data_IF_819370235300
#
_entry.id   IF_819370235300
#
_cell.length_a   1.000
_cell.length_b   1.000
_cell.length_c   1.000
_cell.angle_alpha   90.00
_cell.angle_beta   90.00
_cell.angle_gamma   90.00
#
_symmetry.space_group_name_H-M   'P 1'
#
loop_
_entity.id
_entity.type
_entity.pdbx_description
1 polymer ?
#
# COMPACT_ATOMS: atom_id res chain seq x y z
N UNK A 1 5.24 -7.91 0.84
CA UNK A 1 4.47 -9.01 1.27
C UNK A 1 3.96 -9.10 2.46
N UNK A 2 5.06 -9.07 3.45
CA UNK A 2 4.65 -9.69 4.88
C UNK A 2 3.22 -8.95 5.28
N UNK A 3 3.02 -7.59 5.19
CA UNK A 3 2.00 -7.14 4.91
C UNK A 3 0.74 -7.44 5.21
N UNK A 4 0.64 -7.83 3.64
CA UNK A 4 -0.68 -8.88 3.23
C UNK A 4 -0.80 -10.04 3.28
N UNK A 5 -0.15 -11.06 4.44
CA UNK A 5 0.29 -11.81 4.58
C UNK A 5 -0.16 -11.83 6.31
N UNK A 6 -0.07 -10.74 6.67
CA UNK A 6 -0.75 -10.56 8.55
C UNK A 6 -2.08 -10.74 8.77
N UNK A 7 -2.65 -11.51 9.26
CA UNK A 7 -3.88 -12.04 9.72
C UNK A 7 -5.11 -10.45 10.36
N UNK A 8 -3.73 -10.15 11.21
CA UNK A 8 -4.69 -9.09 11.52
C UNK A 8 -4.75 -8.20 10.85
N UNK A 9 -4.11 -7.65 9.34
CA UNK A 9 -4.43 -6.45 8.87
C UNK A 9 -6.08 -7.03 7.49
N UNK A 10 -7.27 -6.03 7.91
CA UNK A 10 -8.17 -6.43 7.17
C UNK A 10 -8.00 -5.41 5.79
N UNK A 11 -7.75 -3.92 5.62
CA UNK A 11 -7.14 -3.22 4.81
C UNK A 11 -5.96 -2.45 4.79
N UNK A 12 -5.18 -3.22 3.16
CA UNK A 12 -3.86 -2.62 3.09
C UNK A 12 -4.08 -1.96 1.56
N UNK A 13 -3.89 -0.41 2.33
CA UNK A 13 -3.86 0.72 1.29
C UNK A 13 -2.52 1.12 0.79
N UNK A 14 -2.11 1.04 -0.45
CA UNK A 14 -0.71 0.89 -1.17
C UNK A 14 -0.85 2.37 -1.85
N UNK A 15 -0.28 3.13 -1.61
CA UNK A 15 0.24 4.12 -1.97
C UNK A 15 1.82 4.75 -2.54
N UNK A 16 2.12 5.44 -3.96
CA UNK A 16 3.15 5.85 -3.86
C UNK A 16 2.83 7.12 -5.30
N UNK A 17 3.41 7.83 -5.35
CA UNK A 17 3.85 8.40 -6.48
C UNK A 17 3.25 8.31 -7.72
N UNK A 18 3.94 7.03 -8.08
CA UNK A 18 3.64 6.51 -9.36
C UNK A 18 3.57 4.81 -9.39
N UNK A 19 3.13 3.99 -10.24
CA UNK A 19 3.20 2.62 -10.34
C UNK A 19 2.22 1.84 -9.35
N UNK A 20 1.61 2.60 -8.25
CA UNK A 20 1.07 1.59 -7.08
C UNK A 20 -0.22 0.73 -8.06
N UNK A 21 -0.93 1.36 -8.78
CA UNK A 21 -1.81 -0.06 -9.49
C UNK A 21 -1.38 -1.14 -9.65
N UNK A 22 0.06 -1.30 -10.84
CA UNK A 22 0.44 -2.57 -11.14
C UNK A 22 0.89 -3.03 -9.66
N UNK A 23 1.54 -2.48 -8.48
CA UNK A 23 1.64 -3.21 -7.18
C UNK A 23 0.69 -3.73 -6.48
N UNK A 24 -0.38 -3.02 -7.05
CA UNK A 24 -1.92 -3.36 -6.44
C UNK A 24 -2.42 -4.63 -6.59
N UNK A 25 -2.36 -4.62 -8.11
CA UNK A 25 -2.90 -5.78 -8.45
C UNK A 25 -2.14 -6.88 -8.13
N UNK A 26 -0.95 -7.12 -8.53
CA UNK A 26 0.17 -8.43 -8.23
C UNK A 26 -0.10 -8.61 -6.19
N UNK A 27 -0.39 -7.78 -5.65
CA UNK A 27 -0.54 -7.86 -3.90
C UNK A 27 -1.86 -8.17 -3.61
N UNK A 28 -2.68 -7.93 -5.07
CA UNK A 28 -4.22 -8.42 -4.61
C UNK A 28 -4.52 -9.68 -4.77
N UNK A 29 -3.60 -10.41 -5.78
CA UNK A 29 -3.77 -11.76 -6.06
C UNK A 29 -3.10 -12.80 -5.07
N UNK A 30 -2.69 -12.44 -3.90
CA UNK A 30 -2.13 -13.12 -2.69
C UNK A 30 -3.60 -13.99 -2.00
N UNK A 31 -3.71 -14.76 -1.62
CA UNK A 31 -5.03 -15.78 -0.93
C UNK A 31 -4.77 -15.21 0.10
N UNK A 32 -5.78 -14.28 1.05
CA UNK A 32 -4.91 -13.90 2.16
C UNK A 32 -6.29 -12.52 2.56
N UNK A 33 -6.81 -12.41 4.06
CA UNK A 33 -8.54 -11.75 4.37
C UNK A 33 -8.15 -10.38 4.09
N UNK A 34 -6.49 -9.67 3.59
CA UNK A 34 -7.06 -8.31 3.70
C UNK A 34 -7.30 -7.57 2.12
N UNK A 35 -8.22 -6.87 2.08
CA UNK A 35 -8.47 -6.00 1.00
C UNK A 35 -7.45 -5.29 0.53
N UNK A 36 -7.12 -5.47 -0.70
CA UNK A 36 -5.38 -4.24 -1.06
C UNK A 36 -6.74 -2.91 -2.62
N UNK A 37 -6.10 -2.13 -1.70
CA UNK A 37 -6.33 -0.83 -2.50
C UNK A 37 -5.28 -0.15 -2.86
N UNK A 38 -5.02 0.23 -3.72
CA UNK A 38 -4.05 1.42 -4.53
C UNK A 38 -4.59 2.73 -4.71
N UNK A 39 -3.32 3.68 -4.51
CA UNK A 39 -3.62 5.30 -4.60
C UNK A 39 -2.50 5.49 -5.39
N UNK A 40 -2.55 6.44 -6.18
CA UNK A 40 -1.32 6.56 -7.00
C UNK A 40 -1.23 8.14 -7.29
N UNK A 41 0.09 8.84 -6.95
CA UNK A 41 0.01 10.64 -7.10
C UNK A 41 -0.21 11.52 -5.90
N UNK A 42 -0.52 12.61 -5.45
CA UNK A 42 -0.74 13.15 -4.80
C UNK A 42 -2.23 13.47 -4.00
N UNK A 43 -3.06 13.36 -5.30
CA UNK A 43 -4.71 13.74 -5.43
C UNK A 43 -5.20 12.68 -4.84
N UNK A 44 -4.23 11.41 -4.56
CA UNK A 44 -5.13 10.44 -3.72
C UNK A 44 -4.71 10.07 -2.66
N UNK A 45 -3.76 10.54 -1.66
CA UNK A 45 -3.13 10.64 -0.69
C UNK A 45 -4.21 10.51 0.21
N UNK A 46 -5.15 11.10 0.08
CA UNK A 46 -6.25 11.57 1.23
C UNK A 46 -7.15 10.30 1.29
N UNK A 47 -7.50 9.90 -0.04
CA UNK A 47 -8.05 8.61 0.67
C UNK A 47 -7.12 7.34 1.00
N UNK A 48 -6.11 7.34 0.63
CA UNK A 48 -4.91 5.65 1.47
C UNK A 48 -4.82 6.31 2.54
N UNK A 49 -5.36 7.58 3.36
CA UNK A 49 -5.05 7.56 4.56
C UNK A 49 -6.23 7.22 5.49
N UNK A 50 -7.43 7.64 4.81
CA UNK A 50 -8.52 7.55 5.60
C UNK A 50 -9.09 6.59 6.28
N UNK A 51 -9.08 6.51 7.29
CA UNK A 51 -9.90 5.34 8.66
C UNK A 51 -8.43 4.59 8.70
N UNK A 52 -7.46 5.09 8.30
CA UNK A 52 -5.92 3.84 8.51
C UNK A 52 -5.73 4.34 10.01
N UNK A 53 -4.91 3.26 10.80
CA UNK A 53 -5.17 2.92 12.01
C UNK A 53 -3.08 3.49 11.63
N UNK A 54 -2.57 2.17 11.59
CA UNK A 54 -1.29 2.67 11.28
C UNK A 54 -0.53 2.56 9.45
N UNK A 55 0.24 3.71 9.98
CA UNK A 55 1.39 4.26 8.62
C UNK A 55 2.51 3.54 8.49
N UNK A 56 2.88 2.75 7.37
CA UNK A 56 4.21 2.61 7.44
C UNK A 56 4.92 3.37 6.35
N UNK A 57 5.68 4.42 6.08
CA UNK A 57 6.31 4.91 5.29
C UNK A 57 8.18 4.33 5.40
N UNK A 58 8.15 3.61 4.04
CA UNK A 58 9.17 3.30 3.62
C UNK A 58 10.11 4.52 2.62
N UNK A 59 8.97 5.33 2.11
CA UNK A 59 9.31 6.43 1.09
C UNK A 59 10.20 7.13 1.65
N UNK A 60 11.31 6.93 0.22
CA UNK A 60 12.74 7.79 -0.01
C UNK A 60 13.35 7.41 -0.85
N UNK A 61 14.50 8.10 -1.16
CA UNK A 61 15.21 7.58 -2.19
C UNK A 61 16.80 7.23 -1.56
N UNK A 62 17.06 5.71 -2.29
CA UNK A 62 18.07 5.34 -1.83
C UNK A 62 19.55 5.95 -1.66
N UNK A 63 20.37 5.90 -0.57
CA UNK A 63 21.66 6.43 -0.46
C UNK A 63 22.44 6.26 -1.83
N UNK A 64 22.71 6.93 -2.77
CA UNK A 64 23.65 6.75 -4.05
C UNK A 64 25.20 6.54 -3.19
N UNK A 65 26.10 5.54 -4.34
CA UNK A 65 27.37 5.19 -3.65
C UNK A 65 28.41 6.06 -3.49
#
# INVERSE_FOLDING_TARGET
LLLKLNSNIRKLALYDIKGTPGVGADISHIDSVAQVTAHNGPNELGAALEGTDIVVISAGVPRKP
#
